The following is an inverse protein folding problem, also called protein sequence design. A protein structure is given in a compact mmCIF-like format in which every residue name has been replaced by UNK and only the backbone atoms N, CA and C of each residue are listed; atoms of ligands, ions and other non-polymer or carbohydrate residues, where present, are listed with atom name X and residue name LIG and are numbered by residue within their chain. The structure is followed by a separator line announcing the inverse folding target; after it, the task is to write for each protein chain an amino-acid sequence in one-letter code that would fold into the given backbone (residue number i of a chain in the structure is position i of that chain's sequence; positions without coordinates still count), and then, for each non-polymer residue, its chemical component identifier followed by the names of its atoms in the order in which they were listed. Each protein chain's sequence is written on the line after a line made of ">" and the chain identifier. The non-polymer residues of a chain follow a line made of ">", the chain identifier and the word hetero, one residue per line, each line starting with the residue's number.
data_IF_302815185084
#
_entry.id   IF_302815185084
#
_cell.length_a   1.000
_cell.length_b   1.000
_cell.length_c   1.000
_cell.angle_alpha   90.00
_cell.angle_beta   90.00
_cell.angle_gamma   90.00
#
_symmetry.space_group_name_H-M   'P 1'
#
loop_
_entity.id
_entity.type
_entity.pdbx_description
1 polymer ?
#
# COMPACT_ATOMS: atom_id res chain seq x y z
N UNK A 1 13.88 -12.98 -25.49
CA UNK A 1 14.85 -13.66 -24.95
C UNK A 1 14.91 -13.73 -23.18
N UNK A 2 13.98 -14.07 -22.45
CA UNK A 2 14.01 -13.95 -20.60
C UNK A 2 15.27 -13.67 -19.97
N UNK A 3 16.55 -13.47 -20.71
CA UNK A 3 17.56 -13.51 -20.20
C UNK A 3 18.08 -12.52 -19.83
N UNK A 4 17.64 -11.11 -20.42
CA UNK A 4 18.10 -10.19 -20.56
C UNK A 4 18.43 -9.15 -19.29
N UNK A 5 16.69 -9.45 -17.96
CA UNK A 5 16.94 -8.82 -17.10
C UNK A 5 18.00 -8.99 -16.10
N UNK A 6 18.76 -8.25 -16.29
CA UNK A 6 20.22 -8.06 -15.42
C UNK A 6 20.25 -7.42 -14.83
N UNK A 7 20.46 -7.89 -12.90
CA UNK A 7 19.95 -6.60 -12.18
C UNK A 7 18.93 -6.21 -11.37
N UNK A 8 18.12 -7.42 -10.25
CA UNK A 8 17.24 -7.04 -10.06
C UNK A 8 17.99 -5.94 -8.70
N UNK A 9 17.97 -4.29 -9.26
CA UNK A 9 17.89 -3.50 -7.86
C UNK A 9 17.00 -3.02 -6.89
N UNK A 10 17.36 -3.13 -5.71
CA UNK A 10 15.87 -2.36 -4.99
C UNK A 10 16.55 -1.58 -3.99
N UNK A 11 15.54 -0.46 -4.61
CA UNK A 11 15.36 1.05 -3.79
C UNK A 11 14.95 0.53 -2.15
N UNK A 12 16.09 1.09 -1.14
CA UNK A 12 15.44 0.81 -0.22
C UNK A 12 14.84 2.00 0.46
N UNK A 13 13.84 1.48 1.13
CA UNK A 13 12.34 2.62 1.49
C UNK A 13 13.21 3.91 2.31
N UNK A 14 12.98 4.92 2.02
CA UNK A 14 13.35 6.56 2.40
C UNK A 14 15.09 6.95 2.61
N UNK A 15 15.63 6.00 1.69
CA UNK A 15 17.44 6.14 0.75
C UNK A 15 17.32 6.28 -0.58
N UNK A 16 18.55 7.03 -0.84
CA UNK A 16 18.72 7.01 -2.79
C UNK A 16 19.75 5.71 -2.76
N UNK A 17 19.86 4.79 -1.83
CA UNK A 17 20.77 3.96 -2.41
C UNK A 17 19.90 2.69 -2.77
N UNK A 18 20.51 2.29 -3.66
CA UNK A 18 20.55 1.29 -4.78
C UNK A 18 21.07 0.33 -3.98
N UNK A 19 20.32 -1.07 -3.55
CA UNK A 19 21.36 -2.05 -3.51
C UNK A 19 21.14 -3.26 -4.59
N UNK A 20 22.56 -3.06 -5.15
CA UNK A 20 22.74 -4.09 -6.23
C UNK A 20 23.02 -5.91 -5.98
N UNK A 21 22.00 -6.94 -6.71
CA UNK A 21 22.40 -7.85 -6.39
C UNK A 21 22.91 -8.94 -8.09
N UNK A 22 23.95 -9.24 -8.02
CA UNK A 22 25.03 -9.54 -8.84
C UNK A 22 23.58 -10.69 -9.68
N UNK A 23 23.86 -11.58 -10.56
CA UNK A 23 23.03 -12.24 -11.08
C UNK A 23 24.18 -13.62 -10.52
N UNK A 24 23.45 -14.52 -10.18
CA UNK A 24 24.12 -15.79 -10.10
C UNK A 24 24.19 -16.38 -11.06
N UNK A 25 25.44 -17.40 -10.71
CA UNK A 25 25.91 -17.73 -11.88
C UNK A 25 25.25 -18.35 -12.17
N UNK A 26 25.14 -19.25 -13.50
CA UNK A 26 23.99 -20.94 -14.00
C UNK A 26 24.70 -22.36 -13.73
N UNK A 27 26.42 -22.02 -13.98
CA UNK A 27 27.24 -22.88 -13.91
C UNK A 27 27.49 -23.27 -12.70
N UNK A 28 27.15 -22.65 -11.49
CA UNK A 28 27.51 -23.11 -9.65
C UNK A 28 26.38 -23.98 -9.89
N UNK A 29 27.26 -25.54 -8.34
CA UNK A 29 25.97 -26.36 -8.65
C UNK A 29 25.47 -25.86 -7.02
N UNK A 30 25.32 -24.71 -6.67
CA UNK A 30 24.56 -24.24 -5.63
C UNK A 30 23.07 -23.32 -6.59
N UNK A 31 23.14 -22.95 -7.53
CA UNK A 31 22.00 -23.02 -7.95
C UNK A 31 20.85 -23.62 -8.39
N UNK A 32 21.25 -24.32 -8.88
CA UNK A 32 19.81 -25.29 -9.22
C UNK A 32 19.09 -25.66 -7.52
N UNK A 33 20.23 -26.10 -6.57
CA UNK A 33 19.84 -26.47 -4.87
C UNK A 33 18.90 -25.00 -4.47
N UNK A 34 19.56 -24.15 -4.48
CA UNK A 34 18.74 -22.67 -4.12
C UNK A 34 17.48 -22.67 -5.25
N UNK A 35 17.48 -22.89 -5.96
CA UNK A 35 16.06 -22.81 -6.83
C UNK A 35 14.96 -23.62 -6.27
N UNK A 36 15.34 -24.73 -5.79
CA UNK A 36 14.68 -25.99 -5.34
C UNK A 36 14.36 -25.83 -3.75
N UNK A 37 15.01 -25.12 -3.43
CA UNK A 37 15.07 -24.74 -2.03
C UNK A 37 13.77 -23.67 -1.71
N UNK A 38 14.03 -22.34 -2.78
CA UNK A 38 13.19 -21.15 -2.85
C UNK A 38 11.98 -21.72 -3.12
N UNK A 39 11.56 -22.71 -4.13
CA UNK A 39 10.58 -22.72 -4.75
C UNK A 39 9.59 -23.82 -3.81
N UNK A 40 10.07 -24.73 -2.84
CA UNK A 40 9.59 -25.41 -2.02
C UNK A 40 9.17 -24.85 -1.04
N UNK A 41 10.41 -23.30 -0.74
CA UNK A 41 9.69 -22.91 0.58
C UNK A 41 8.63 -21.76 0.40
N UNK A 42 7.20 -22.33 1.04
CA UNK A 42 6.45 -20.95 0.78
C UNK A 42 6.60 -19.90 1.51
N UNK A 43 7.53 -20.07 2.06
CA UNK A 43 7.80 -19.43 3.55
C UNK A 43 8.65 -18.10 3.30
N UNK A 44 9.21 -18.18 2.27
CA UNK A 44 10.00 -16.59 1.93
C UNK A 44 9.62 -15.68 1.84
N UNK A 45 8.02 -15.48 1.69
CA UNK A 45 7.26 -14.67 1.81
C UNK A 45 6.65 -14.84 3.48
N UNK A 46 6.47 -15.51 4.15
CA UNK A 46 5.89 -15.66 5.81
C UNK A 46 7.07 -15.58 5.89
N UNK A 47 8.16 -15.04 6.01
CA UNK A 47 9.60 -15.18 6.75
C UNK A 47 9.84 -13.50 6.93
N UNK A 48 10.13 -12.89 5.82
CA UNK A 48 10.24 -11.58 5.49
C UNK A 48 9.61 -10.59 5.08
N UNK A 49 8.34 -11.17 5.35
CA UNK A 49 6.86 -10.25 4.63
C UNK A 49 5.77 -9.93 6.35
N UNK A 50 6.61 -10.24 7.29
CA UNK A 50 5.76 -10.04 8.26
C UNK A 50 5.30 -8.61 9.17
N UNK A 51 6.27 -7.45 8.30
CA UNK A 51 6.42 -6.48 8.36
C UNK A 51 6.04 -5.29 7.16
N UNK A 52 5.49 -6.20 5.82
CA UNK A 52 5.35 -5.63 4.99
C UNK A 52 3.71 -5.22 5.18
N UNK A 53 3.60 -3.76 5.46
CA UNK A 53 2.56 -3.01 5.07
C UNK A 53 1.59 -2.74 4.07
N UNK A 54 0.61 -3.15 3.75
CA UNK A 54 -0.06 -2.87 2.43
C UNK A 54 0.51 -0.97 2.19
N UNK A 55 0.57 -0.90 0.91
CA UNK A 55 0.41 0.53 0.54
C UNK A 55 -0.49 1.67 0.85
N UNK A 56 -0.72 2.28 1.39
CA UNK A 56 -1.39 3.32 1.24
C UNK A 56 -2.04 4.13 0.32
N UNK A 57 -1.75 3.60 -1.29
CA UNK A 57 -1.71 4.15 -2.48
C UNK A 57 -1.99 2.96 -3.19
N UNK A 58 -2.72 2.84 -3.93
CA UNK A 58 -2.75 1.67 -4.64
C UNK A 58 -3.41 2.29 -6.15
N UNK A 59 -2.74 2.04 -7.03
CA UNK A 59 -3.58 2.34 -8.66
C UNK A 59 -3.84 1.53 -9.50
N UNK A 60 -4.93 1.04 -9.57
CA UNK A 60 -5.66 -0.74 -10.03
C UNK A 60 -6.11 -0.10 -10.92
N UNK A 61 -5.78 -0.77 -12.20
CA UNK A 61 -6.70 -1.06 -13.37
C UNK A 61 -7.10 -2.64 -13.57
N UNK A 62 -8.62 -1.80 -13.88
CA UNK A 62 -9.56 -3.28 -13.81
C UNK A 62 -9.47 -3.45 -16.06
N UNK A 63 -8.88 -4.49 -16.14
CA UNK A 63 -8.58 -4.80 -17.18
C UNK A 63 -9.98 -6.22 -18.19
N UNK A 64 -10.27 -5.86 -18.92
CA UNK A 64 -11.60 -6.62 -20.07
C UNK A 64 -10.78 -6.86 -20.67
N UNK A 65 -10.48 -8.11 -21.20
CA UNK A 65 -9.82 -9.07 -21.99
C UNK A 65 -11.09 -8.98 -23.12
N UNK A 66 -10.77 -8.81 -24.43
CA UNK A 66 -11.65 -9.35 -25.63
C UNK A 66 -10.69 -9.33 -26.77
N UNK A 67 -11.09 -10.24 -27.94
CA UNK A 67 -9.97 -10.91 -28.80
C UNK A 67 -10.76 -11.20 -30.05
N UNK A 68 -10.35 -10.71 -31.27
CA UNK A 68 -10.74 -10.86 -32.77
C UNK A 68 -9.76 -11.03 -33.68
N UNK A 69 -10.09 -12.23 -34.47
CA UNK A 69 -8.93 -12.92 -35.48
C UNK A 69 -8.88 -11.11 -36.10
N UNK A 70 -7.30 -11.16 -36.26
CA UNK A 70 -6.78 -9.97 -36.65
C UNK A 70 -5.95 -10.47 -37.77
N UNK A 71 -5.93 -9.87 -39.10
CA UNK A 71 -6.13 -8.57 -39.31
C UNK A 71 -7.45 -9.57 -40.68
N UNK A 72 -8.46 -8.59 -40.69
CA UNK A 72 -9.52 -9.42 -41.56
C UNK A 72 -9.54 -9.36 -42.90
N UNK A 73 -10.22 -10.23 -43.58
CA UNK A 73 -9.58 -10.92 -44.66
C UNK A 73 -9.63 -9.43 -46.02
N UNK A 74 -10.79 -9.04 -46.18
CA UNK A 74 -11.08 -7.63 -46.85
C UNK A 74 -9.67 -6.59 -46.72
N UNK A 75 -9.54 -6.91 -45.34
CA UNK A 75 -8.51 -5.65 -44.98
C UNK A 75 -6.46 -6.46 -45.39
N UNK A 76 -6.75 -7.46 -45.12
CA UNK A 76 -5.03 -8.03 -45.41
C UNK A 76 -4.57 -7.08 -46.19
N UNK A 77 -4.69 -6.91 -47.32
CA UNK A 77 -4.09 -5.84 -48.59
C UNK A 77 -3.39 -5.10 -47.91
N UNK A 78 -4.40 -3.94 -47.32
CA UNK A 78 -3.96 -2.93 -46.62
C UNK A 78 -2.60 -2.91 -44.89
N UNK A 79 -2.90 -4.03 -44.31
CA UNK A 79 -1.97 -4.89 -43.42
C UNK A 79 -0.62 -4.95 -44.06
N UNK A 80 -0.92 -5.50 -45.01
CA UNK A 80 0.33 -5.77 -46.36
C UNK A 80 1.40 -4.39 -46.72
N UNK A 81 0.62 -3.20 -47.06
CA UNK A 81 0.85 -2.36 -47.52
C UNK A 81 1.83 -1.22 -46.25
N UNK A 82 1.07 -1.60 -45.38
CA UNK A 82 1.51 -1.04 -43.77
C UNK A 82 2.58 -1.50 -43.61
N UNK A 83 2.67 -2.88 -43.18
CA UNK A 83 3.81 -3.45 -42.62
C UNK A 83 5.30 -3.57 -43.67
N UNK A 84 5.18 -3.05 -44.92
CA UNK A 84 6.12 -2.94 -45.70
C UNK A 84 6.68 -1.50 -45.61
N UNK A 85 5.59 -0.82 -45.45
CA UNK A 85 5.77 0.84 -45.53
C UNK A 85 6.73 1.19 -43.78
N UNK A 86 6.80 -0.14 -42.78
CA UNK A 86 7.47 -0.05 -41.36
C UNK A 86 8.95 -0.21 -42.24
N UNK A 87 9.88 0.33 -41.26
CA UNK A 87 11.42 -0.10 -41.69
C UNK A 87 11.69 -1.35 -40.55
N UNK A 88 10.66 -2.05 -40.68
CA UNK A 88 10.88 -3.14 -40.08
C UNK A 88 11.31 -4.87 -40.63
N UNK A 89 13.01 -5.70 -40.08
CA UNK A 89 13.27 -6.80 -41.37
C UNK A 89 12.34 -7.18 -41.62
N UNK A 90 11.76 -7.27 -42.77
CA UNK A 90 10.62 -8.67 -43.81
C UNK A 90 11.45 -10.51 -43.41
N UNK A 91 10.80 -10.93 -42.92
CA UNK A 91 11.04 -12.63 -43.48
C UNK A 91 11.50 -12.69 -44.93
N UNK A 92 12.59 -13.59 -44.88
CA UNK A 92 13.68 -13.74 -46.16
C UNK A 92 12.35 -14.18 -47.15
N UNK A 93 11.15 -14.81 -46.87
CA UNK A 93 10.16 -15.80 -47.67
C UNK A 93 9.03 -14.60 -47.64
N UNK A 94 9.45 -13.63 -47.86
CA UNK A 94 8.18 -12.15 -47.47
C UNK A 94 6.88 -12.68 -48.85
N UNK A 95 8.01 -12.26 -50.08
CA UNK A 95 7.57 -12.37 -51.73
C UNK A 95 6.67 -13.25 -51.93
N UNK A 96 7.03 -14.38 -51.20
CA UNK A 96 6.09 -15.63 -51.76
C UNK A 96 4.81 -16.10 -50.83
N UNK A 97 5.22 -15.58 -49.45
CA UNK A 97 4.24 -16.43 -48.29
C UNK A 97 3.99 -15.30 -47.11
N UNK A 98 3.82 -14.16 -47.65
CA UNK A 98 3.36 -12.70 -46.95
C UNK A 98 2.19 -13.08 -46.22
N UNK A 99 0.99 -13.94 -46.94
CA UNK A 99 -0.25 -14.14 -46.83
C UNK A 99 -0.49 -15.00 -45.11
N UNK A 100 0.48 -15.85 -45.24
CA UNK A 100 0.34 -16.94 -43.86
C UNK A 100 1.15 -16.29 -43.21
N UNK A 101 2.70 -15.32 -43.72
CA UNK A 101 3.41 -14.79 -42.13
C UNK A 101 2.05 -13.59 -41.29
N UNK A 102 1.70 -13.14 -42.37
CA UNK A 102 0.81 -11.92 -41.81
C UNK A 102 -0.59 -13.39 -40.56
N UNK A 103 -1.35 -13.59 -41.33
CA UNK A 103 -2.17 -14.22 -40.50
C UNK A 103 -1.55 -14.79 -39.38
N UNK A 104 -0.44 -16.07 -39.29
CA UNK A 104 0.17 -16.25 -38.33
C UNK A 104 1.01 -15.45 -36.87
N UNK A 105 1.83 -14.83 -37.52
CA UNK A 105 2.27 -12.86 -36.73
C UNK A 105 2.17 -12.17 -36.54
N UNK A 106 1.00 -11.53 -37.42
CA UNK A 106 0.27 -10.08 -36.72
C UNK A 106 -0.62 -10.23 -35.72
N UNK A 107 -0.41 -9.49 -34.96
CA UNK A 107 -1.05 -8.84 -33.77
C UNK A 107 -1.43 -7.35 -33.71
N UNK A 108 -2.61 -7.46 -33.43
CA UNK A 108 -3.28 -6.31 -33.37
C UNK A 108 -3.65 -6.04 -31.79
N UNK A 109 -3.17 -5.11 -31.42
CA UNK A 109 -3.08 -4.70 -29.43
C UNK A 109 -4.23 -3.30 -29.64
N UNK A 110 -4.61 -3.41 -29.20
CA UNK A 110 -5.72 -1.97 -29.14
C UNK A 110 -5.82 -1.63 -27.69
N UNK A 111 -5.76 -0.69 -27.01
CA UNK A 111 -5.73 -0.54 -25.56
C UNK A 111 -6.72 0.51 -25.43
N UNK A 112 -7.97 0.38 -24.92
CA UNK A 112 -9.22 1.50 -24.88
C UNK A 112 -9.64 1.78 -23.83
N UNK A 113 -9.24 3.35 -22.98
CA UNK A 113 -10.76 3.81 -21.93
C UNK A 113 -11.86 2.84 -22.02
N UNK A 114 -12.53 2.34 -20.88
CA UNK A 114 -14.14 2.20 -20.69
C UNK A 114 -14.90 3.95 -20.86
N UNK A 115 -14.15 4.41 -19.72
CA UNK A 115 -14.66 5.80 -19.04
C UNK A 115 -13.30 6.71 -18.88
N UNK A 116 -13.59 8.14 -18.73
CA UNK A 116 -13.14 8.65 -18.53
C UNK A 116 -13.06 9.25 -17.29
N UNK A 117 -14.07 7.96 -16.17
CA UNK A 117 -13.82 8.28 -14.63
C UNK A 117 -13.41 7.33 -14.14
N UNK A 118 -12.56 8.20 -13.01
CA UNK A 118 -11.60 7.69 -12.43
C UNK A 118 -12.23 7.59 -10.85
N UNK A 119 -12.16 6.10 -10.51
CA UNK A 119 -13.15 5.94 -9.32
C UNK A 119 -12.26 5.92 -7.99
N UNK A 120 -12.58 6.83 -6.83
CA UNK A 120 -11.26 6.81 -5.70
C UNK A 120 -11.83 6.17 -4.72
N UNK A 121 -11.37 5.30 -4.01
CA UNK A 121 -11.67 4.91 -2.85
C UNK A 121 -10.50 5.60 -2.23
N UNK A 122 -11.17 6.70 -0.76
CA UNK A 122 -10.42 6.54 0.32
C UNK A 122 -10.85 6.02 1.53
N UNK A 123 -9.90 5.74 2.41
CA UNK A 123 -10.58 5.60 3.87
C UNK A 123 -10.73 6.51 4.60
N UNK A 124 -11.53 6.66 5.57
CA UNK A 124 -11.57 8.07 6.50
C UNK A 124 -12.24 7.13 7.58
N UNK A 125 -11.21 7.83 8.69
CA UNK A 125 -11.85 7.46 10.21
C UNK A 125 -13.12 7.93 10.36
N UNK A 126 -14.09 6.78 11.08
CA UNK A 126 -15.14 7.23 11.16
C UNK A 126 -15.58 8.26 12.33
N UNK A 127 -14.48 8.10 12.90
CA UNK A 127 -14.96 8.81 14.48
C UNK A 127 -13.61 9.38 15.07
N UNK A 128 -13.28 11.16 14.60
CA UNK A 128 -12.38 11.97 15.01
C UNK A 128 -12.23 11.96 16.49
N UNK A 129 -11.06 12.32 17.49
CA UNK A 129 -11.23 12.19 18.84
C UNK A 129 -12.16 13.81 19.14
N UNK A 130 -12.08 14.29 18.04
CA UNK A 130 -12.94 15.78 18.79
C UNK A 130 -14.37 15.39 18.43
N UNK A 131 -14.69 14.75 17.68
CA UNK A 131 -16.12 13.79 17.98
C UNK A 131 -16.83 12.95 18.87
N UNK A 132 -15.57 12.32 19.42
CA UNK A 132 -15.75 11.87 20.68
C UNK A 132 -15.62 12.61 21.73
N UNK A 133 -14.95 13.88 21.82
CA UNK A 133 -14.99 14.63 23.20
C UNK A 133 -16.70 15.71 22.90
N UNK A 134 -16.93 15.47 21.64
CA UNK A 134 -18.26 16.77 21.42
C UNK A 134 -19.21 15.98 21.94
N UNK A 135 -19.55 14.26 21.79
CA UNK A 135 -20.48 14.07 22.05
C UNK A 135 -20.43 13.74 23.74
N UNK A 136 -19.23 12.86 24.40
CA UNK A 136 -18.99 13.02 25.98
C UNK A 136 -19.67 14.12 26.28
N UNK A 137 -19.22 15.16 25.70
CA UNK A 137 -19.09 16.94 26.75
C UNK A 137 -21.25 17.10 26.20
N UNK A 138 -21.64 16.59 24.87
CA UNK A 138 -22.92 16.98 24.70
C UNK A 138 -23.82 15.91 25.59
N UNK A 139 -23.98 14.80 25.77
CA UNK A 139 -24.34 13.90 26.25
C UNK A 139 -24.07 14.34 28.28
N UNK A 140 -22.92 14.37 28.63
CA UNK A 140 -23.00 15.18 29.74
C UNK A 140 -23.72 16.83 30.37
N UNK A 141 -23.72 17.28 29.50
CA UNK A 141 -23.94 18.68 29.71
C UNK A 141 -25.49 18.50 29.03
N UNK A 142 -26.10 17.77 29.02
CA UNK A 142 -27.65 16.92 28.35
C UNK A 142 -28.32 17.16 29.35
N UNK A 143 -27.27 15.65 30.42
CA UNK A 143 -27.78 14.68 31.34
C UNK A 143 -27.50 15.56 33.11
N UNK A 144 -26.34 15.77 33.45
CA UNK A 144 -26.09 16.63 34.45
C UNK A 144 -25.91 18.40 33.99
N UNK A 145 -25.97 18.55 33.29
CA UNK A 145 -25.66 20.61 33.49
C UNK A 145 -24.43 20.82 33.68
N UNK A 146 -23.25 19.77 33.58
CA UNK A 146 -21.88 19.61 33.77
C UNK A 146 -21.41 20.51 32.82
N UNK A 147 -20.20 21.25 33.10
CA UNK A 147 -19.52 21.80 31.95
C UNK A 147 -17.84 21.38 32.64
N UNK A 148 -17.06 21.45 31.25
CA UNK A 148 -15.30 21.56 31.57
C UNK A 148 -15.11 22.35 33.13
N UNK A 149 -15.68 23.63 32.79
CA UNK A 149 -15.60 24.23 33.81
C UNK A 149 -16.07 23.56 35.30
N UNK A 150 -16.94 23.23 35.34
CA UNK A 150 -17.77 22.56 36.87
C UNK A 150 -16.76 21.68 37.45
N UNK A 151 -16.00 20.64 36.26
CA UNK A 151 -15.01 19.92 36.41
C UNK A 151 -14.05 20.25 37.50
N UNK A 152 -13.42 21.79 36.73
CA UNK A 152 -12.16 21.76 36.75
C UNK A 152 -12.09 22.14 38.94
N UNK A 153 -13.68 23.25 38.80
CA UNK A 153 -14.23 24.01 39.92
C UNK A 153 -14.02 22.74 40.98
N UNK A 154 -14.79 21.34 40.52
CA UNK A 154 -14.78 20.23 41.72
C UNK A 154 -13.26 19.96 41.78
N UNK A 155 -12.23 20.02 41.15
CA UNK A 155 -11.20 19.21 41.17
C UNK A 155 -10.37 20.13 42.61
N UNK A 156 -10.81 21.46 42.47
CA UNK A 156 -10.04 22.61 42.88
C UNK A 156 -10.59 22.76 44.29
N UNK A 157 -12.24 22.40 44.64
CA UNK A 157 -12.49 22.17 46.02
C UNK A 157 -11.83 20.84 46.49
N UNK A 158 -11.95 19.75 45.70
CA UNK A 158 -11.23 18.40 46.03
C UNK A 158 -9.28 18.96 47.23
N UNK A 159 -8.97 19.48 46.32
CA UNK A 159 -7.42 19.99 46.35
C UNK A 159 -7.32 20.90 47.69
N UNK A 160 -8.19 21.89 48.08
CA UNK A 160 -8.73 22.26 49.03
C UNK A 160 -9.07 21.61 50.14
N UNK A 161 -9.70 20.79 50.53
CA UNK A 161 -10.21 19.84 50.90
C UNK A 161 -9.07 18.94 51.52
N UNK A 162 -8.28 18.59 50.67
CA UNK A 162 -7.40 17.55 51.10
C UNK A 162 -6.21 18.52 51.43
N UNK A 163 -5.88 19.62 51.34
CA UNK A 163 -4.85 20.31 51.97
C UNK A 163 -5.31 20.91 53.16
N UNK A 164 -6.64 21.01 52.96
CA UNK A 164 -7.34 21.72 54.93
C UNK A 164 -7.00 20.25 56.19
N UNK A 165 -7.73 19.14 55.23
CA UNK A 165 -7.25 17.73 56.13
C UNK A 165 -5.97 17.25 56.44
N UNK A 166 -4.83 17.68 55.59
CA UNK A 166 -3.89 17.54 55.58
C UNK A 166 -3.17 18.32 57.03
N UNK A 167 -3.78 19.25 57.03
CA UNK A 167 -3.23 20.19 58.07
C UNK A 167 -3.33 20.28 59.09
N UNK A 168 -5.12 20.17 59.26
CA UNK A 168 -6.08 19.82 60.19
C UNK A 168 -5.36 18.27 61.19
N UNK A 169 -4.81 17.45 60.54
CA UNK A 169 -4.34 15.84 60.95
C UNK A 169 -3.12 16.92 61.68
N UNK A 170 -2.44 17.41 60.88
CA UNK A 170 -0.60 17.97 61.52
C UNK A 170 -0.89 18.63 62.34
N UNK A 171 -1.92 19.40 62.58
CA UNK A 171 -1.81 20.23 63.52
C UNK A 171 -2.63 19.34 64.87
N UNK A 172 -3.15 18.62 64.55
CA UNK A 172 -3.36 17.61 65.82
C UNK A 172 -2.77 16.69 66.16
N UNK A 173 -1.52 15.68 65.35
CA UNK A 173 -0.52 15.01 65.65
C UNK A 173 0.93 15.89 66.33
N UNK A 174 0.84 17.52 66.05
CA UNK A 174 1.38 18.25 66.81
C UNK A 174 1.48 18.57 68.16
N UNK A 175 -0.09 18.39 68.27
CA UNK A 175 -0.45 19.14 70.10
C UNK A 175 -0.46 17.70 70.90
N UNK A 176 -0.63 16.46 70.25
CA UNK A 176 -0.22 14.99 70.49
C UNK A 176 1.16 14.94 70.97
N UNK A 177 1.91 15.36 70.16
CA UNK A 177 3.45 15.55 70.37
C UNK A 177 3.79 16.29 71.46
N UNK A 178 3.28 17.61 71.57
CA UNK A 178 3.74 18.41 72.88
C UNK A 178 2.80 18.79 74.01
N UNK A 179 2.11 17.65 74.00
CA UNK A 179 1.23 17.15 75.38
C UNK A 179 2.02 15.75 75.61
N UNK A 180 3.10 15.44 75.31
CA UNK A 180 3.81 13.98 75.70
C UNK A 180 5.29 14.13 76.34
N UNK A 181 5.55 15.47 76.11
CA UNK A 181 7.06 16.18 76.49
C UNK A 181 6.61 16.96 77.91
#
# INVERSE_FOLDING_TARGET
>A
NPYEWSARSIVLRGTSKIAEAPLCNLTDICYPVAGLKITKTSSIWDQYCSHCHQECSTVTFALMKSSIAAPSMPFIYLTKAHVESLSIPLPANWSTNWLSEIQNNYVSLEVVCESNQVENYTEEASVSAVSVLSNVGGHTGLWIGISFLSIMEFIEMLYRLCRYEFHSMKRTLMNKFNNKN
#
